data_IF_448547570774
#
_entry.id   IF_448547570774
#
_cell.length_a   1.000
_cell.length_b   1.000
_cell.length_c   1.000
_cell.angle_alpha   90.00
_cell.angle_beta   90.00
_cell.angle_gamma   90.00
#
_symmetry.space_group_name_H-M   'P 1'
#
loop_
_entity.id
_entity.type
_entity.pdbx_description
1 polymer ?
#
# COMPACT_ATOMS: atom_id res chain seq x y z
N UNK A 1 22.20 1.62 6.86
CA UNK A 1 21.54 0.48 6.45
C UNK A 1 20.71 0.99 5.62
N UNK A 2 20.29 0.68 4.53
CA UNK A 2 19.26 1.38 3.63
C UNK A 2 17.87 0.70 3.52
N UNK A 3 17.17 1.73 4.47
CA UNK A 3 15.85 0.91 4.64
C UNK A 3 14.33 1.55 3.88
N UNK A 4 13.22 0.94 3.92
CA UNK A 4 12.40 1.51 3.08
C UNK A 4 11.11 1.13 3.87
N UNK A 5 9.95 1.93 3.91
CA UNK A 5 8.75 1.86 4.25
C UNK A 5 8.04 1.78 3.26
N UNK A 6 7.21 0.69 3.07
CA UNK A 6 5.96 0.56 2.29
C UNK A 6 4.96 0.82 2.69
N UNK A 7 4.10 1.63 2.60
CA UNK A 7 2.55 1.77 2.71
C UNK A 7 1.36 1.33 1.89
N UNK A 8 1.05 0.41 2.69
CA UNK A 8 0.03 -0.62 1.23
C UNK A 8 -1.27 0.27 1.73
N UNK A 9 -1.95 0.49 0.26
CA UNK A 9 -3.25 0.54 0.02
C UNK A 9 -4.01 1.44 1.29
N UNK A 10 -3.36 2.56 2.02
CA UNK A 10 -4.10 2.98 2.83
C UNK A 10 -5.26 4.20 2.14
N UNK A 11 -5.87 3.81 1.12
CA UNK A 11 -7.00 4.71 0.60
C UNK A 11 -8.30 4.71 1.36
N UNK A 12 -9.23 5.51 0.89
CA UNK A 12 -10.55 5.65 1.06
C UNK A 12 -11.62 4.98 1.51
N UNK A 13 -11.43 3.97 0.63
CA UNK A 13 -12.49 2.99 0.41
C UNK A 13 -11.77 1.65 1.14
N UNK A 14 -10.49 1.92 1.34
CA UNK A 14 -10.41 0.95 2.77
C UNK A 14 -10.16 1.26 4.29
N UNK A 15 -10.47 2.42 4.06
CA UNK A 15 -11.21 3.32 5.29
C UNK A 15 -12.11 3.44 6.08
N UNK A 16 -12.53 4.49 5.42
CA UNK A 16 -14.35 4.75 5.83
C UNK A 16 -14.73 4.77 4.46
N UNK A 17 -14.96 4.02 3.29
CA UNK A 17 -15.60 4.17 2.05
C UNK A 17 -16.11 2.89 2.12
N UNK A 18 -15.75 1.86 0.89
CA UNK A 18 -16.74 1.04 0.26
C UNK A 18 -16.81 -0.39 1.02
N UNK A 19 -15.59 -0.61 1.28
CA UNK A 19 -14.64 -1.53 2.03
C UNK A 19 -14.03 -1.16 3.33
N UNK A 20 -14.57 -0.06 4.21
CA UNK A 20 -14.33 0.61 5.34
C UNK A 20 -14.17 -0.21 6.43
N UNK A 21 -13.57 0.08 7.19
CA UNK A 21 -13.97 -0.67 8.76
C UNK A 21 -13.33 0.36 10.33
N UNK A 22 -13.93 0.45 10.98
CA UNK A 22 -13.68 1.00 12.49
C UNK A 22 -12.18 0.55 12.50
N UNK A 23 -11.60 -0.28 12.46
CA UNK A 23 -9.88 -1.23 12.62
C UNK A 23 -9.14 -0.46 11.56
N UNK A 24 -9.45 -0.20 10.43
CA UNK A 24 -8.83 0.54 9.32
C UNK A 24 -8.84 1.99 9.71
N UNK A 25 -9.83 2.58 10.38
CA UNK A 25 -9.92 3.69 10.85
C UNK A 25 -9.11 4.20 12.05
N UNK A 26 -9.14 3.48 12.89
CA UNK A 26 -8.49 3.29 14.19
C UNK A 26 -6.66 3.30 13.74
N UNK A 27 -6.03 2.61 12.75
CA UNK A 27 -4.56 2.83 12.68
C UNK A 27 -4.07 4.10 11.72
N UNK A 28 -5.11 4.60 11.42
CA UNK A 28 -4.59 5.65 10.19
C UNK A 28 -3.64 6.81 11.44
N UNK A 29 -3.76 7.04 12.48
CA UNK A 29 -2.75 7.83 13.46
C UNK A 29 -1.83 7.26 13.81
N UNK A 30 -1.38 5.98 13.53
CA UNK A 30 -0.07 5.09 13.79
C UNK A 30 0.73 4.89 12.30
N UNK A 31 -0.18 5.13 11.13
CA UNK A 31 0.33 4.99 9.87
C UNK A 31 0.78 6.49 9.71
N UNK A 32 0.39 7.57 10.34
CA UNK A 32 0.94 8.94 10.00
C UNK A 32 2.16 8.81 10.67
N UNK A 33 2.05 8.68 12.35
CA UNK A 33 3.09 8.36 12.93
C UNK A 33 4.75 7.44 12.83
N UNK A 34 4.25 6.69 11.99
CA UNK A 34 4.82 5.79 11.36
C UNK A 34 5.95 6.28 9.93
N UNK A 35 5.16 7.04 9.30
CA UNK A 35 5.92 7.94 8.39
C UNK A 35 6.67 9.04 8.68
N UNK A 36 6.03 9.68 9.38
CA UNK A 36 6.53 10.68 9.77
C UNK A 36 8.07 10.81 10.68
N UNK A 37 7.65 9.65 11.49
CA UNK A 37 9.41 8.98 11.64
C UNK A 37 10.38 8.49 11.13
N UNK A 38 9.97 8.01 10.22
CA UNK A 38 10.96 6.96 9.02
C UNK A 38 12.31 7.81 8.87
N UNK A 39 13.07 7.32 9.02
CA UNK A 39 14.98 7.94 8.89
C UNK A 39 15.11 6.76 7.28
N UNK A 40 13.97 6.51 6.27
CA UNK A 40 14.51 5.83 5.31
C UNK A 40 13.53 6.41 3.64
N UNK A 41 13.48 5.47 2.52
CA UNK A 41 13.01 5.37 1.54
C UNK A 41 11.46 5.27 1.58
N UNK A 42 10.50 5.90 1.32
CA UNK A 42 8.95 5.58 1.96
C UNK A 42 8.32 5.57 0.14
N UNK A 43 7.63 4.47 0.27
CA UNK A 43 7.33 4.43 -1.04
C UNK A 43 5.65 3.58 -0.72
N UNK A 44 4.76 3.60 -1.11
CA UNK A 44 3.16 3.57 -1.86
C UNK A 44 2.25 2.47 -2.43
N UNK A 45 1.61 1.61 -2.24
CA UNK A 45 0.95 0.77 -3.37
C UNK A 45 -0.44 1.61 -3.26
N UNK A 46 -1.32 1.40 -4.34
CA UNK A 46 -2.69 1.58 -4.39
C UNK A 46 -3.13 0.91 -5.29
N UNK A 47 -4.27 0.23 -4.66
CA UNK A 47 -4.98 -0.47 -5.67
C UNK A 47 -5.64 0.18 -6.50
N UNK A 48 -6.00 -0.30 -7.70
CA UNK A 48 -6.37 0.79 -9.27
C UNK A 48 -7.38 -0.08 -9.74
N UNK A 49 -8.75 -0.28 -9.86
CA UNK A 49 -9.68 -0.68 -10.80
C UNK A 49 -10.63 0.18 -11.70
N UNK A 50 -10.97 -0.19 -12.62
CA UNK A 50 -11.41 0.44 -13.88
C UNK A 50 -12.99 0.30 -14.01
N UNK A 51 -14.01 1.03 -14.69
CA UNK A 51 -14.82 0.68 -14.62
C UNK A 51 -15.84 -0.77 -14.77
N UNK A 52 -14.96 -1.54 -15.36
CA UNK A 52 -15.19 -2.77 -16.03
C UNK A 52 -14.93 -3.96 -14.75
N UNK A 53 -14.47 -3.93 -13.02
CA UNK A 53 -14.64 -4.33 -12.14
C UNK A 53 -15.63 -5.36 -12.07
N UNK A 54 -16.23 -4.88 -12.34
CA UNK A 54 -17.60 -6.17 -12.07
C UNK A 54 -17.37 -7.04 -12.92
N UNK A 55 -16.64 -6.72 -14.09
CA UNK A 55 -16.01 -8.03 -14.99
C UNK A 55 -15.14 -9.02 -14.87
N UNK A 56 -14.28 -8.60 -13.69
CA UNK A 56 -13.09 -9.28 -13.60
C UNK A 56 -13.88 -10.36 -12.80
N UNK A 57 -12.47 -11.26 -12.21
CA UNK A 57 -12.47 -12.22 -11.56
C UNK A 57 -12.60 -11.97 -9.96
N UNK A 58 -12.12 -11.11 -9.90
CA UNK A 58 -12.52 -10.49 -8.42
C UNK A 58 -13.41 -9.89 -8.05
N UNK A 59 -14.09 -8.93 -9.57
CA UNK A 59 -15.34 -8.51 -9.08
C UNK A 59 -16.50 -9.58 -8.98
N UNK A 60 -16.27 -10.43 -9.73
CA UNK A 60 -17.21 -11.54 -9.45
C UNK A 60 -17.22 -12.61 -7.75
N UNK A 61 -16.07 -12.31 -7.28
CA UNK A 61 -15.65 -12.81 -6.00
C UNK A 61 -15.92 -12.03 -4.72
N UNK A 62 -15.45 -10.53 -4.82
CA UNK A 62 -15.80 -10.22 -4.64
C UNK A 62 -16.62 -8.78 -4.67
N UNK A 63 -18.13 -8.71 -5.05
CA UNK A 63 -18.96 -8.01 -5.96
C UNK A 63 -19.27 -6.41 -5.15
N UNK A 64 -17.88 -5.47 -5.10
CA UNK A 64 -17.71 -4.52 -4.09
C UNK A 64 -17.07 -3.48 -4.81
N UNK A 65 -17.89 -2.37 -5.59
CA UNK A 65 -16.41 -1.46 -6.51
C UNK A 65 -16.32 -1.09 -5.55
N UNK A 66 -15.09 -0.39 -5.33
CA UNK A 66 -13.92 -0.32 -4.50
C UNK A 66 -12.75 0.70 -5.72
N UNK A 67 -12.14 1.64 -4.96
CA UNK A 67 -10.71 2.23 -5.07
C UNK A 67 -10.95 2.67 -7.57
N UNK A 68 -11.61 2.70 -7.46
CA UNK A 68 -11.87 2.97 -8.75
C UNK A 68 -10.97 4.05 -9.11
N UNK A 69 -10.07 4.21 -10.17
CA UNK A 69 -9.22 5.30 -10.77
C UNK A 69 -10.11 6.74 -10.75
N UNK A 70 -9.43 7.70 -10.16
CA UNK A 70 -9.94 8.98 -10.54
C UNK A 70 -11.01 9.36 -9.58
N UNK A 71 -11.75 8.16 -8.64
CA UNK A 71 -12.86 8.65 -7.33
C UNK A 71 -11.96 9.11 -6.25
N UNK A 72 -12.95 9.48 -5.87
CA UNK A 72 -12.67 9.87 -4.34
C UNK A 72 -12.32 8.46 -3.17
N UNK A 73 -12.72 7.42 -3.49
CA UNK A 73 -12.69 6.48 -2.84
C UNK A 73 -11.13 5.86 -2.83
N UNK A 74 -10.21 6.20 -4.23
CA UNK A 74 -8.74 5.04 -4.67
C UNK A 74 -8.29 6.41 -3.61
N UNK A 75 -8.61 7.68 -3.64
CA UNK A 75 -7.27 8.53 -3.31
C UNK A 75 -6.80 7.93 -2.08
N UNK A 76 -5.52 8.41 -1.74
CA UNK A 76 -5.04 7.67 -0.17
C UNK A 76 -5.53 8.63 0.91
N UNK A 77 -6.07 8.60 1.96
CA UNK A 77 -6.16 9.27 3.12
C UNK A 77 -5.45 10.03 3.29
N UNK A 78 -6.58 11.68 3.20
CA UNK A 78 -6.07 12.43 3.58
C UNK A 78 -5.12 13.03 4.74
N UNK A 79 -4.83 12.21 5.47
CA UNK A 79 -4.00 12.40 6.78
C UNK A 79 -2.54 11.76 6.31
N UNK A 80 -2.73 10.48 5.67
CA UNK A 80 -1.71 9.97 5.12
C UNK A 80 -1.09 10.97 4.26
N UNK A 81 -1.62 10.84 3.11
CA UNK A 81 -1.18 11.83 1.99
C UNK A 81 -0.07 12.88 2.43
N UNK A 82 -1.21 13.86 3.68
CA UNK A 82 -0.72 14.59 4.13
C UNK A 82 0.60 14.98 4.95
N UNK A 83 1.03 13.31 5.39
CA UNK A 83 2.24 12.83 5.87
C UNK A 83 3.48 12.63 4.81
N UNK A 84 2.85 11.64 3.73
CA UNK A 84 3.94 11.19 2.74
C UNK A 84 4.37 12.82 2.34
N UNK A 85 3.22 13.68 1.83
CA UNK A 85 4.16 14.93 1.28
C UNK A 85 5.04 15.76 2.39
N UNK A 86 4.58 16.16 3.31
CA UNK A 86 5.20 16.60 4.85
C UNK A 86 7.09 15.49 5.35
N UNK A 87 6.29 14.73 4.74
CA UNK A 87 7.74 13.35 4.60
C UNK A 87 9.55 14.37 4.42
N UNK A 88 9.66 15.02 3.32
CA UNK A 88 10.60 15.75 2.81
C UNK A 88 11.31 14.77 1.81
N UNK A 89 10.56 13.56 1.64
CA UNK A 89 11.05 12.63 0.69
C UNK A 89 9.92 12.25 -0.89
N UNK A 90 11.05 12.06 -1.84
CA UNK A 90 10.45 11.31 -3.06
C UNK A 90 9.65 10.75 -2.89
N UNK A 91 8.10 10.29 -2.81
CA UNK A 91 7.56 9.12 -2.39
C UNK A 91 6.91 8.68 -3.73
N UNK A 92 7.55 7.16 -4.24
CA UNK A 92 7.09 7.10 -5.21
C UNK A 92 5.57 6.13 -5.26
N UNK A 93 4.69 6.07 -5.99
CA UNK A 93 3.24 5.53 -6.07
C UNK A 93 3.29 4.11 -7.04
N UNK A 94 2.76 2.85 -6.46
CA UNK A 94 2.84 1.66 -7.49
C UNK A 94 1.19 1.38 -7.66
N UNK A 95 0.32 1.95 -8.64
CA UNK A 95 -0.98 1.33 -9.11
C UNK A 95 -0.56 0.27 -9.20
N UNK A 96 -1.39 -0.64 -9.20
CA UNK A 96 -1.78 -2.03 -8.91
C UNK A 96 -3.24 -2.36 -9.51
N UNK A 97 -3.25 -3.64 -10.17
CA UNK A 97 -5.07 -4.13 -10.64
C UNK A 97 -5.04 -5.52 -9.90
N UNK A 98 -4.37 -6.03 -8.79
CA UNK A 98 -4.09 -7.08 -8.31
C UNK A 98 -3.52 -6.68 -6.88
N UNK A 99 -3.71 -7.93 -5.82
CA UNK A 99 -3.52 -7.57 -4.20
C UNK A 99 -1.91 -7.57 -3.92
N UNK A 100 -1.18 -8.09 -4.74
CA UNK A 100 0.47 -7.77 -4.66
C UNK A 100 0.47 -6.76 -5.97
N UNK A 101 1.93 -6.17 -5.86
CA UNK A 101 2.96 -5.43 -6.81
C UNK A 101 4.44 -6.06 -7.64
N UNK A 102 4.02 -6.69 -8.55
CA UNK A 102 5.30 -7.03 -9.14
C UNK A 102 6.20 -6.11 -9.30
N UNK A 103 5.74 -4.68 -9.62
CA UNK A 103 6.41 -3.86 -10.11
C UNK A 103 7.25 -3.23 -8.66
N UNK A 104 6.38 -3.30 -7.36
CA UNK A 104 7.10 -3.20 -5.99
C UNK A 104 8.42 -3.93 -5.86
N UNK A 105 7.90 -5.31 -6.21
CA UNK A 105 9.15 -5.80 -5.93
C UNK A 105 10.39 -5.95 -7.14
N UNK A 106 9.82 -5.48 -7.98
CA UNK A 106 10.99 -5.48 -9.27
C UNK A 106 11.59 -3.93 -8.82
N UNK A 107 11.24 -3.21 -8.10
CA UNK A 107 11.73 -2.13 -7.76
C UNK A 107 12.88 -2.32 -6.33
N UNK A 108 12.45 -2.74 -5.56
CA UNK A 108 12.83 -2.81 -4.82
C UNK A 108 14.21 -4.02 -5.20
N UNK A 109 14.12 -5.06 -5.98
CA UNK A 109 15.26 -5.83 -6.07
C UNK A 109 16.79 -5.34 -6.82
N UNK A 110 16.22 -3.81 -7.19
CA UNK A 110 17.07 -3.15 -8.05
C UNK A 110 17.98 -2.31 -6.75
N UNK A 111 17.41 -1.83 -5.77
CA UNK A 111 17.72 -0.58 -4.60
C UNK A 111 18.37 -1.06 -3.34
N UNK A 112 19.13 -2.91 -3.37
CA UNK A 112 19.54 -3.41 -2.24
C UNK A 112 19.45 -2.75 -0.93
N UNK A 113 17.95 -2.64 -1.03
CA UNK A 113 18.05 -2.14 1.02
C UNK A 113 18.30 -3.44 1.88
N UNK A 114 18.64 -2.86 2.90
CA UNK A 114 18.79 -4.26 4.04
C UNK A 114 17.45 -4.38 5.04
N UNK A 115 16.78 -3.48 4.62
CA UNK A 115 15.41 -3.92 6.03
C UNK A 115 14.05 -3.44 5.01
N UNK A 116 12.90 -3.87 4.70
CA UNK A 116 11.78 -3.29 4.27
C UNK A 116 10.45 -3.62 5.03
N UNK A 117 10.01 -2.56 6.07
CA UNK A 117 9.19 -2.55 6.58
C UNK A 117 7.65 -2.35 6.10
N UNK A 118 6.73 -2.93 6.11
CA UNK A 118 5.20 -2.89 5.34
C UNK A 118 4.44 -2.56 6.55
N UNK A 119 3.66 -1.81 6.11
CA UNK A 119 2.43 -0.95 6.94
C UNK A 119 1.08 -0.45 6.11
N UNK A 120 -0.15 -0.94 6.74
CA UNK A 120 -1.31 -0.34 5.56
C UNK A 120 -2.29 -1.62 5.62
N UNK A 121 -2.93 -1.61 4.57
CA UNK A 121 -3.90 -2.56 4.99
C UNK A 121 -4.20 -3.50 3.73
N UNK A 122 -5.14 -4.43 3.79
CA UNK A 122 -5.49 -5.51 4.71
C UNK A 122 -3.94 -6.17 5.16
N UNK A 123 -3.82 -6.50 6.12
CA UNK A 123 -2.76 -7.77 6.54
C UNK A 123 -2.81 -9.39 6.25
N UNK A 124 -3.93 -9.73 5.74
CA UNK A 124 -4.60 -10.90 4.99
C UNK A 124 -4.83 -11.34 3.54
N UNK A 125 -4.54 -9.81 2.90
CA UNK A 125 -4.60 -9.56 1.41
C UNK A 125 -3.74 -8.92 0.95
N UNK A 126 -3.41 -7.61 0.43
CA UNK A 126 -2.83 -6.86 0.15
C UNK A 126 -1.58 -6.70 1.13
N UNK A 127 -1.13 -6.73 1.75
CA UNK A 127 0.23 -6.46 2.71
C UNK A 127 0.79 -7.86 2.19
N UNK A 128 -0.15 -9.36 3.04
CA UNK A 128 0.85 -10.33 2.76
C UNK A 128 1.19 -10.32 1.66
N UNK A 129 0.44 -10.78 0.08
CA UNK A 129 0.59 -10.36 -0.73
C UNK A 129 2.07 -9.44 -1.43
N UNK A 130 2.07 -8.43 -0.71
CA UNK A 130 3.00 -7.52 -1.14
C UNK A 130 4.26 -8.10 -0.51
N UNK A 131 4.15 -8.27 0.40
CA UNK A 131 5.43 -9.63 1.35
C UNK A 131 5.99 -10.39 0.68
N UNK A 132 4.89 -11.53 0.28
CA UNK A 132 5.17 -12.74 -0.24
C UNK A 132 6.38 -12.42 -1.52
N UNK A 133 5.84 -11.34 -2.72
CA UNK A 133 6.08 -11.06 -3.95
C UNK A 133 7.48 -10.59 -3.09
N UNK A 134 7.80 -9.65 -2.65
CA UNK A 134 8.98 -8.71 -1.98
C UNK A 134 10.00 -9.71 -1.86
N UNK A 135 9.86 -10.70 -0.77
CA UNK A 135 10.29 -11.26 -0.25
C UNK A 135 11.01 -12.74 -1.57
N UNK A 136 10.46 -13.21 -2.23
CA UNK A 136 10.64 -14.14 -3.03
C UNK A 136 12.33 -12.83 -4.72
N UNK A 137 11.63 -11.80 -3.87
CA UNK A 137 12.72 -10.92 -5.13
C UNK A 137 14.13 -10.70 -4.34
N UNK A 138 13.85 -10.55 -2.48
CA UNK A 138 15.02 -10.14 -2.11
C UNK A 138 15.30 -11.32 -1.01
N UNK A 139 15.54 -12.74 -1.12
CA UNK A 139 15.72 -13.35 -0.48
C UNK A 139 16.50 -12.72 1.48
N UNK A 140 17.58 -12.13 0.92
CA UNK A 140 18.80 -11.80 2.28
C UNK A 140 18.15 -10.63 3.16
N UNK A 141 17.06 -9.89 2.45
CA UNK A 141 16.46 -8.67 2.99
C UNK A 141 15.65 -8.93 4.05
N UNK A 142 16.02 -8.22 5.66
CA UNK A 142 15.19 -8.03 6.37
C UNK A 142 13.56 -7.98 6.09
N UNK A 143 12.29 -8.46 6.62
CA UNK A 143 11.17 -7.82 6.10
C UNK A 143 10.27 -7.89 7.26
N UNK A 144 9.49 -6.81 8.00
CA UNK A 144 8.91 -6.93 9.15
C UNK A 144 7.58 -6.24 8.67
N UNK A 145 6.52 -6.45 9.35
CA UNK A 145 5.05 -6.00 9.26
C UNK A 145 4.49 -5.59 10.54
#
# INVERSE_FOLDING_TARGET
>A
MKKLLVVVDMQNDFIDGALGTNEAEAIVENVVKKINGWQGDIVCTLDTHQGNYMSTQEGRNLPVMHCVENTDGWKINKKVDEALAGSGKTVKAFKKVTFGSLELADHIRKENYESIEFIGLCTDICVISNVIATKAAVPESEITV
#
